data_IF_664745059504
#
_entry.id   IF_664745059504
#
_cell.length_a   1.000
_cell.length_b   1.000
_cell.length_c   1.000
_cell.angle_alpha   90.00
_cell.angle_beta   90.00
_cell.angle_gamma   90.00
#
_symmetry.space_group_name_H-M   'P 1'
#
loop_
_entity.id
_entity.type
_entity.pdbx_description
1 polymer ?
#
# COMPACT_ATOMS: atom_id res chain seq x y z
N UNK A 1 6.33 -5.71 0.70
CA UNK A 1 6.15 -5.60 -0.62
C UNK A 1 5.28 -5.44 -0.69
N UNK A 2 5.16 -3.97 -1.77
CA UNK A 2 3.46 -3.34 -2.26
C UNK A 2 3.87 -3.96 -4.05
N UNK A 3 2.67 -5.10 -3.94
CA UNK A 3 3.02 -6.19 -5.10
C UNK A 3 1.53 -5.86 -6.27
N UNK A 4 0.32 -4.54 -5.66
CA UNK A 4 -0.60 -4.90 -6.49
C UNK A 4 -0.87 -3.20 -6.61
N UNK A 5 -0.87 -3.19 -8.57
CA UNK A 5 -1.29 -1.86 -8.69
C UNK A 5 -2.04 -1.06 -7.86
N UNK A 6 -2.50 0.14 -7.47
CA UNK A 6 -3.24 1.02 -6.68
C UNK A 6 -3.42 2.44 -7.12
N UNK A 7 -4.50 3.22 -7.35
CA UNK A 7 -4.88 4.31 -7.86
C UNK A 7 -5.24 4.91 -6.40
N UNK A 8 -5.80 6.11 -6.31
CA UNK A 8 -6.68 6.83 -5.47
C UNK A 8 -6.65 6.34 -4.21
N UNK A 9 -5.06 5.91 -2.93
CA UNK A 9 -5.35 5.03 -1.53
C UNK A 9 -5.41 6.27 -0.87
N UNK A 10 -5.51 5.90 0.39
CA UNK A 10 -4.76 6.69 1.33
C UNK A 10 -3.44 5.90 1.96
N UNK A 11 -2.75 7.14 1.80
CA UNK A 11 -1.38 6.72 2.64
C UNK A 11 -0.88 7.55 3.83
N UNK A 12 0.11 6.59 4.51
CA UNK A 12 0.49 6.96 5.77
C UNK A 12 1.72 6.52 6.14
N UNK A 13 2.44 7.23 6.97
CA UNK A 13 3.76 6.56 7.78
C UNK A 13 3.52 5.88 9.15
N UNK A 14 4.19 4.91 9.10
CA UNK A 14 3.78 4.49 10.83
C UNK A 14 5.32 3.75 10.88
N UNK A 15 6.13 3.74 12.20
CA UNK A 15 7.55 3.09 12.53
C UNK A 15 8.23 1.98 11.45
N UNK A 16 8.40 3.24 10.28
CA UNK A 16 9.59 2.98 9.93
C UNK A 16 8.63 2.48 8.28
N UNK A 17 7.30 2.03 8.14
CA UNK A 17 6.76 1.73 7.09
C UNK A 17 5.65 3.01 6.53
N UNK A 18 5.39 2.20 5.30
CA UNK A 18 4.45 3.21 4.12
C UNK A 18 3.45 2.30 4.00
N UNK A 19 2.14 3.01 4.44
CA UNK A 19 0.99 2.48 3.84
C UNK A 19 0.23 2.50 3.16
N UNK A 20 -0.78 1.66 2.22
CA UNK A 20 -1.17 2.03 1.25
C UNK A 20 -2.67 1.26 1.44
N UNK A 21 -3.78 2.26 1.83
CA UNK A 21 -5.13 1.78 2.26
C UNK A 21 -5.93 1.62 1.30
N UNK A 22 -6.60 0.39 0.92
CA UNK A 22 -7.25 0.94 -0.09
C UNK A 22 -7.50 0.72 -1.71
N UNK A 23 -7.52 1.78 -2.66
CA UNK A 23 -7.68 2.33 -3.81
C UNK A 23 -8.28 1.39 -4.76
N UNK A 24 -7.73 1.43 -6.34
CA UNK A 24 -8.48 0.43 -7.23
C UNK A 24 -7.50 0.36 -7.88
N UNK A 25 -7.30 -1.19 -8.80
CA UNK A 25 -5.87 -1.61 -8.95
C UNK A 25 -6.29 -1.14 -10.90
N UNK A 26 -7.58 -0.83 -11.23
CA UNK A 26 -8.24 -0.82 -12.97
C UNK A 26 -8.73 -1.84 -13.26
N UNK A 27 -9.17 -2.43 -12.41
CA UNK A 27 -10.53 -3.31 -12.37
C UNK A 27 -11.55 -3.46 -11.14
N UNK A 28 -11.00 -3.30 -10.08
CA UNK A 28 -11.31 -3.10 -8.44
C UNK A 28 -11.45 -2.48 -7.66
N UNK A 29 -12.02 -2.04 -6.66
CA UNK A 29 -12.02 -1.29 -5.19
C UNK A 29 -11.03 -2.66 -4.21
N UNK A 30 -10.42 -2.44 -3.79
CA UNK A 30 -9.35 -2.81 -2.84
C UNK A 30 -9.82 -2.55 -1.36
N UNK A 31 -10.21 -3.66 -0.58
CA UNK A 31 -10.21 -3.76 0.94
C UNK A 31 -9.55 -4.24 1.27
N UNK A 32 -8.12 -4.18 1.15
CA UNK A 32 -6.64 -4.47 1.07
C UNK A 32 -5.56 -3.73 2.04
N UNK A 33 -5.20 -3.40 2.75
CA UNK A 33 -4.05 -2.64 2.97
C UNK A 33 -2.42 -3.25 2.46
N UNK A 34 -1.55 -2.64 2.09
CA UNK A 34 -0.16 -3.35 2.07
C UNK A 34 0.50 -1.87 2.52
N UNK A 35 1.85 -2.47 3.10
CA UNK A 35 2.90 -2.02 3.81
C UNK A 35 4.15 -2.34 3.39
N UNK A 36 4.75 -1.34 2.68
CA UNK A 36 6.39 -1.36 2.48
C UNK A 36 7.52 -1.07 3.24
N UNK A 37 8.61 -1.74 3.72
CA UNK A 37 9.42 -1.49 5.14
C UNK A 37 10.35 -0.92 4.33
N UNK A 38 10.65 0.41 4.65
CA UNK A 38 11.43 0.91 4.20
C UNK A 38 13.18 0.57 4.62
N UNK A 39 13.05 0.42 5.74
CA UNK A 39 14.47 0.16 6.64
C UNK A 39 15.04 -1.82 6.65
N UNK A 40 14.13 -2.43 6.28
CA UNK A 40 14.26 -3.31 5.91
C UNK A 40 13.97 -3.76 4.32
N UNK A 41 14.62 -3.60 3.58
CA UNK A 41 14.51 -4.21 1.69
C UNK A 41 14.75 -5.63 1.66
N UNK A 42 13.67 -6.45 1.41
CA UNK A 42 13.64 -8.04 0.83
C UNK A 42 13.38 -8.00 -0.61
#
# INVERSE_FOLDING_TARGET
NMTSCRGGVGSATLGGRIYSVGGHDGSTYLKTVEAYDAEHQQ
#
